data_IF_064121245585
#
_entry.id   IF_064121245585
#
_cell.length_a   1.000
_cell.length_b   1.000
_cell.length_c   1.000
_cell.angle_alpha   90.00
_cell.angle_beta   90.00
_cell.angle_gamma   90.00
#
_symmetry.space_group_name_H-M   'P 1'
#
loop_
_entity.id
_entity.type
_entity.pdbx_description
1 polymer ?
#
# COMPACT_ATOMS: atom_id res chain seq x y z
N UNK A 1 -22.08 -13.86 -4.94
CA UNK A 1 -21.19 -12.61 -4.51
C UNK A 1 -20.12 -13.10 -4.53
N UNK A 2 -19.18 -13.16 -5.70
CA UNK A 2 -17.53 -14.00 -5.81
C UNK A 2 -17.35 -13.93 -4.59
N UNK A 3 -16.65 -15.33 -3.95
CA UNK A 3 -15.49 -15.69 -2.86
C UNK A 3 -13.97 -14.78 -3.12
N UNK A 4 -13.89 -14.72 -4.45
CA UNK A 4 -12.65 -13.90 -5.21
C UNK A 4 -12.57 -12.51 -4.03
N UNK A 5 -13.65 -11.69 -4.57
CA UNK A 5 -13.93 -10.52 -4.60
C UNK A 5 -14.18 -9.99 -2.27
N UNK A 6 -14.63 -10.71 -1.89
CA UNK A 6 -14.71 -10.29 -0.05
C UNK A 6 -13.58 -11.04 0.25
N UNK A 7 -12.64 -11.99 -0.31
CA UNK A 7 -11.42 -11.88 0.00
C UNK A 7 -10.21 -10.90 0.24
N UNK A 8 -10.46 -10.24 -1.41
CA UNK A 8 -9.58 -9.25 -1.55
C UNK A 8 -10.12 -8.19 -0.89
N UNK A 9 -11.52 -7.36 -0.55
CA UNK A 9 -11.94 -6.55 0.62
C UNK A 9 -11.42 -6.35 1.89
N UNK A 10 -11.60 -8.20 1.98
CA UNK A 10 -11.26 -8.46 3.70
C UNK A 10 -9.42 -7.69 3.78
N UNK A 11 -8.97 -8.38 2.82
CA UNK A 11 -7.31 -8.14 2.75
C UNK A 11 -6.85 -6.68 2.78
N UNK A 12 -7.97 -5.94 1.99
CA UNK A 12 -7.51 -4.30 1.83
C UNK A 12 -7.59 -3.70 3.15
N UNK A 13 -8.91 -4.10 3.82
CA UNK A 13 -9.06 -3.46 5.27
C UNK A 13 -8.37 -4.09 5.89
N UNK A 14 -7.91 -5.30 6.10
CA UNK A 14 -6.96 -5.05 7.22
C UNK A 14 -5.19 -4.57 6.79
N UNK A 15 -5.15 -4.35 5.49
CA UNK A 15 -4.02 -3.71 5.70
C UNK A 15 -4.07 -1.99 5.85
N UNK A 16 -5.38 -1.52 5.15
CA UNK A 16 -5.69 -0.31 5.59
C UNK A 16 -5.42 0.10 7.61
N UNK A 17 -6.33 -1.03 8.01
CA UNK A 17 -6.27 -1.27 9.40
C UNK A 17 -4.59 -1.30 10.06
N UNK A 18 -4.22 -1.90 9.62
CA UNK A 18 -2.59 -2.18 10.08
C UNK A 18 -2.18 -0.55 9.89
N UNK A 19 -1.84 0.06 8.73
CA UNK A 19 -1.65 1.37 8.43
C UNK A 19 -2.20 2.60 9.45
N UNK A 20 -3.27 2.33 9.72
CA UNK A 20 -4.36 3.34 10.53
C UNK A 20 -3.35 3.32 11.53
N UNK A 21 -3.10 2.03 12.23
CA UNK A 21 -2.89 1.68 14.01
C UNK A 21 -1.22 2.33 13.73
N UNK A 22 -0.29 2.07 12.83
CA UNK A 22 1.36 2.14 12.57
C UNK A 22 1.23 3.59 12.56
N UNK A 23 0.30 4.36 11.90
CA UNK A 23 0.31 5.85 11.72
C UNK A 23 0.13 6.62 13.03
N UNK A 24 -0.89 6.00 13.82
CA UNK A 24 -1.59 6.61 15.25
C UNK A 24 -0.13 6.21 15.88
N UNK A 25 0.16 5.28 16.02
CA UNK A 25 1.66 4.78 16.80
C UNK A 25 2.82 5.99 16.23
N UNK A 26 2.37 6.95 15.33
CA UNK A 26 3.51 7.27 14.40
C UNK A 26 4.97 6.26 14.20
N UNK A 27 4.70 5.10 14.01
CA UNK A 27 5.33 3.95 13.92
C UNK A 27 6.58 4.20 12.53
N UNK A 28 6.39 5.05 11.34
CA UNK A 28 6.39 5.34 10.23
C UNK A 28 6.32 7.03 9.87
N UNK A 29 6.92 7.35 9.14
CA UNK A 29 6.53 8.44 9.18
C UNK A 29 6.55 8.67 7.35
N UNK A 30 7.22 7.61 6.45
CA UNK A 30 6.33 7.58 5.28
C UNK A 30 6.15 6.44 4.94
N UNK A 31 5.44 6.39 3.59
CA UNK A 31 4.81 5.40 3.27
C UNK A 31 4.58 5.06 1.67
N UNK A 32 4.73 3.76 1.42
CA UNK A 32 4.94 3.73 0.12
C UNK A 32 4.39 2.43 -0.32
N UNK A 33 3.15 2.28 -1.65
CA UNK A 33 2.27 1.63 -1.81
C UNK A 33 2.45 0.62 -3.29
N UNK A 34 2.71 -0.25 -2.86
CA UNK A 34 3.11 -0.84 -4.14
C UNK A 34 1.98 -1.58 -4.32
N UNK A 35 1.19 -1.66 -5.40
CA UNK A 35 -0.39 -2.77 -5.67
C UNK A 35 -0.04 -2.30 -6.94
N UNK A 36 -1.53 -3.33 -8.07
CA UNK A 36 -1.86 -2.90 -8.96
C UNK A 36 -2.82 -1.83 -8.83
N UNK A 37 -3.40 -1.03 -10.00
CA UNK A 37 -4.11 0.04 -9.76
C UNK A 37 -5.75 -0.16 -8.88
N UNK A 38 -6.17 -1.28 -9.67
CA UNK A 38 -7.56 -1.60 -8.84
C UNK A 38 -7.02 -1.58 -7.07
N UNK A 39 -5.93 -2.69 -6.70
CA UNK A 39 -5.94 -2.54 -5.46
C UNK A 39 -5.46 -1.21 -4.46
N UNK A 40 -4.77 -0.28 -5.59
CA UNK A 40 -4.59 1.05 -4.76
C UNK A 40 -5.58 1.82 -4.91
N UNK A 41 -6.78 1.78 -5.61
CA UNK A 41 -7.91 2.57 -5.84
C UNK A 41 -8.84 2.28 -4.23
N UNK A 42 -9.06 0.76 -4.27
CA UNK A 42 -9.55 0.08 -3.40
C UNK A 42 -8.76 0.58 -1.76
N UNK A 43 -7.77 0.81 -1.27
CA UNK A 43 -6.83 0.99 -0.07
C UNK A 43 -7.05 2.75 -0.28
N UNK A 44 -6.90 3.32 -1.05
CA UNK A 44 -7.06 5.02 -1.30
C UNK A 44 -8.74 5.51 -0.55
N UNK A 45 -9.76 4.44 -0.72
CA UNK A 45 -11.12 4.79 -0.74
C UNK A 45 -11.13 4.09 0.86
N UNK A 46 -10.13 3.04 1.27
CA UNK A 46 -10.37 3.03 2.92
C UNK A 46 -9.56 3.28 3.88
N UNK A 47 -8.21 4.00 3.22
CA UNK A 47 -7.20 4.75 3.98
C UNK A 47 -7.64 6.23 4.06
N UNK A 48 -7.86 6.55 5.53
CA UNK A 48 -7.90 7.67 6.18
C UNK A 48 -7.33 8.61 5.65
N UNK A 49 -7.84 10.00 5.32
CA UNK A 49 -7.57 11.56 4.74
C UNK A 49 -5.96 11.82 5.63
N UNK A 50 -5.46 10.97 6.82
CA UNK A 50 -4.52 11.57 7.52
C UNK A 50 -3.32 10.19 6.83
N UNK A 51 -3.73 9.00 6.79
CA UNK A 51 -2.62 8.16 6.29
C UNK A 51 -2.65 8.10 4.90
N UNK A 52 -3.14 8.75 3.53
CA UNK A 52 -3.44 9.32 2.73
C UNK A 52 -2.32 10.51 2.39
N UNK A 53 -2.21 11.28 3.50
CA UNK A 53 -1.05 11.98 3.60
C UNK A 53 0.37 11.87 3.52
N UNK A 54 0.74 10.22 4.07
CA UNK A 54 1.49 9.91 4.78
C UNK A 54 2.23 8.94 3.31
N UNK A 55 1.53 8.66 2.48
CA UNK A 55 1.76 8.23 1.29
C UNK A 55 2.66 8.95 0.15
N UNK A 56 3.86 8.73 0.57
CA UNK A 56 5.24 9.33 -0.70
C UNK A 56 4.94 9.34 -1.89
N UNK A 57 5.03 7.77 -2.07
CA UNK A 57 5.25 7.16 -3.55
C UNK A 57 3.99 6.12 -3.83
N UNK A 58 2.94 5.89 -4.60
CA UNK A 58 2.06 4.70 -5.10
C UNK A 58 2.83 4.05 -6.78
N UNK A 59 3.34 2.86 -6.49
CA UNK A 59 3.70 2.36 -7.50
C UNK A 59 3.02 1.15 -8.53
N UNK A 60 2.27 1.79 -9.24
CA UNK A 60 1.48 1.32 -9.91
C UNK A 60 2.16 -0.17 -10.55
N UNK A 61 2.65 -0.74 -10.32
CA UNK A 61 3.80 -2.18 -10.76
C UNK A 61 3.36 -3.13 -9.83
N UNK A 62 3.05 -4.33 -10.81
CA UNK A 62 3.02 -5.62 -10.43
C UNK A 62 3.79 -6.09 -9.69
N UNK A 63 4.62 -5.65 -8.69
CA UNK A 63 5.83 -6.43 -8.29
C UNK A 63 5.91 -7.89 -7.75
N UNK A 64 4.74 -8.57 -7.13
CA UNK A 64 4.57 -9.59 -7.15
C UNK A 64 5.34 -10.97 -7.67
N UNK A 65 5.94 -10.63 -9.09
CA UNK A 65 7.05 -11.27 -9.46
C UNK A 65 7.95 -10.94 -9.62
N UNK A 66 8.50 -10.08 -8.40
CA UNK A 66 10.45 -9.44 -8.86
C UNK A 66 10.72 -10.19 -7.18
N UNK A 67 12.19 -10.61 -7.15
CA UNK A 67 12.91 -10.67 -6.37
C UNK A 67 12.72 -10.00 -5.17
N UNK A 68 12.98 -9.75 -3.69
CA UNK A 68 13.23 -9.09 -2.69
C UNK A 68 14.59 -8.06 -2.84
N UNK A 69 15.57 -8.10 -3.95
CA UNK A 69 16.82 -7.17 -4.41
C UNK A 69 16.33 -6.41 -5.26
N UNK A 70 15.18 -7.16 -6.16
CA UNK A 70 14.89 -6.09 -7.31
C UNK A 70 14.07 -5.25 -6.80
N UNK A 71 13.30 -5.63 -5.25
CA UNK A 71 12.03 -4.96 -5.14
C UNK A 71 13.21 -3.54 -4.56
N UNK A 72 14.27 -3.84 -3.85
CA UNK A 72 14.97 -2.81 -3.17
C UNK A 72 15.57 -1.77 -3.81
N UNK A 73 16.03 -2.15 -4.97
CA UNK A 73 16.63 -1.73 -6.47
C UNK A 73 15.54 -0.41 -7.00
N UNK A 74 14.40 -0.88 -7.20
CA UNK A 74 12.94 -0.32 -7.55
C UNK A 74 12.70 0.69 -6.94
N UNK A 75 12.46 0.14 -5.27
CA UNK A 75 12.42 1.10 -4.38
C UNK A 75 13.13 2.13 -4.47
N UNK A 76 14.21 2.04 -4.58
CA UNK A 76 15.51 2.88 -3.95
C UNK A 76 15.49 4.29 -5.10
N UNK A 77 14.99 3.86 -6.42
CA UNK A 77 14.65 4.89 -7.30
C UNK A 77 13.28 5.45 -6.85
N UNK A 78 12.48 5.55 -6.46
CA UNK A 78 11.17 5.84 -5.81
C UNK A 78 11.38 6.52 -4.53
N UNK A 79 12.15 5.85 -3.45
CA UNK A 79 12.68 6.38 -2.20
C UNK A 79 13.78 7.79 -2.25
N UNK A 80 14.35 8.03 -3.37
CA UNK A 80 14.76 8.98 -3.93
C UNK A 80 13.93 10.23 -4.09
N UNK A 81 13.20 10.73 -2.97
CA UNK A 81 13.17 12.33 -2.68
C UNK A 81 12.82 13.32 -2.24
#
# INVERSE_FOLDING_TARGET
TDPQQHAQHEFIRHVAQAIKEGMNAQAFEQLILVAPPKALGDLRTLLDHNAAKLVKSELQKDLTHLSPHQLAEHLQEVIKV
#
